data_IF_106095717512
#
_entry.id   IF_106095717512
#
_cell.length_a   1.000
_cell.length_b   1.000
_cell.length_c   1.000
_cell.angle_alpha   90.00
_cell.angle_beta   90.00
_cell.angle_gamma   90.00
#
_symmetry.space_group_name_H-M   'P 1'
#
loop_
_entity.id
_entity.type
_entity.pdbx_description
1 polymer ?
#
# COMPACT_ATOMS: atom_id res chain seq x y z
N UNK A 1 10.80 -21.87 5.75
CA UNK A 1 10.58 -20.39 5.32
C UNK A 1 9.68 -20.05 6.00
N UNK A 2 9.65 -18.63 7.05
CA UNK A 2 8.43 -18.11 8.32
C UNK A 2 8.18 -16.91 7.22
N UNK A 3 6.79 -17.16 6.50
CA UNK A 3 6.42 -16.29 6.13
C UNK A 3 5.81 -14.74 6.86
N UNK A 4 6.89 -14.02 6.49
CA UNK A 4 6.59 -12.92 7.27
C UNK A 4 5.04 -12.15 6.88
N UNK A 5 3.98 -12.42 8.35
CA UNK A 5 2.64 -11.94 8.31
C UNK A 5 3.10 -10.33 7.53
N UNK A 6 2.21 -10.11 6.49
CA UNK A 6 2.05 -8.69 5.75
C UNK A 6 1.66 -7.72 7.31
N UNK A 7 2.75 -6.83 8.19
CA UNK A 7 2.16 -6.23 9.19
C UNK A 7 1.17 -5.24 8.52
N UNK A 8 0.64 -5.01 7.16
CA UNK A 8 0.21 -4.23 6.81
C UNK A 8 -1.16 -4.51 6.26
N UNK A 9 -2.55 -4.00 6.61
CA UNK A 9 -4.02 -4.57 6.55
C UNK A 9 -4.63 -3.23 5.69
N UNK A 10 -5.61 -3.69 5.01
CA UNK A 10 -6.44 -2.45 4.44
C UNK A 10 -7.37 -1.85 5.86
N UNK A 11 -7.69 -0.43 6.17
CA UNK A 11 -7.77 0.33 7.24
C UNK A 11 -6.49 0.75 7.80
N UNK A 12 -5.79 0.58 7.85
CA UNK A 12 -4.28 0.79 8.26
C UNK A 12 -3.81 2.75 8.00
N UNK A 13 -3.56 3.36 8.73
CA UNK A 13 -2.95 4.31 8.64
C UNK A 13 -1.40 4.41 8.31
N UNK A 14 -1.03 4.93 7.29
CA UNK A 14 0.50 4.56 7.55
C UNK A 14 1.13 6.62 6.77
N UNK A 15 2.07 6.18 7.40
CA UNK A 15 3.14 7.81 6.65
C UNK A 15 3.67 7.27 5.49
N UNK A 16 3.52 8.47 4.53
CA UNK A 16 4.34 8.14 3.25
C UNK A 16 5.11 9.55 3.20
N UNK A 17 6.83 9.05 3.03
CA UNK A 17 7.11 10.49 2.08
C UNK A 17 6.14 11.69 1.19
N UNK A 18 6.87 12.58 1.70
CA UNK A 18 5.74 14.01 1.17
C UNK A 18 4.62 14.19 1.10
N UNK A 19 3.82 12.98 1.70
CA UNK A 19 2.57 13.05 1.45
C UNK A 19 1.81 12.98 2.78
N UNK A 20 2.65 12.38 3.68
CA UNK A 20 1.80 12.47 5.19
C UNK A 20 1.36 11.37 5.26
N UNK A 21 0.41 11.52 6.41
CA UNK A 21 -0.67 10.36 6.66
C UNK A 21 -1.77 10.16 5.90
N UNK A 22 -1.65 8.87 4.56
CA UNK A 22 -2.34 7.75 4.06
C UNK A 22 -3.00 6.84 4.98
N UNK A 23 -4.38 6.24 4.16
CA UNK A 23 -4.67 4.83 4.27
C UNK A 23 -4.63 4.04 3.96
N UNK A 24 -4.26 3.16 4.27
CA UNK A 24 -4.06 1.68 2.97
C UNK A 24 -5.76 1.44 2.59
N UNK A 25 -6.71 1.35 1.05
CA UNK A 25 -7.53 1.24 0.77
C UNK A 25 -7.92 -0.53 0.14
N UNK A 26 -6.57 -0.99 -0.25
CA UNK A 26 -6.47 -2.41 -0.77
C UNK A 26 -4.97 -2.90 -0.95
N UNK A 27 -4.80 -4.07 -0.75
CA UNK A 27 -3.39 -4.44 -1.41
C UNK A 27 -3.74 -5.49 -2.18
N UNK A 28 -3.36 -5.58 -3.46
CA UNK A 28 -3.38 -5.99 -4.84
C UNK A 28 -2.29 -6.70 -5.41
N UNK A 29 -2.45 -7.56 -6.28
CA UNK A 29 -1.17 -8.21 -6.87
C UNK A 29 -1.03 -8.09 -8.23
N UNK A 30 -0.06 -7.53 -8.73
CA UNK A 30 0.18 -6.99 -10.26
C UNK A 30 1.26 -7.87 -10.60
N UNK A 31 1.54 -8.67 -12.07
CA UNK A 31 2.29 -8.43 -13.12
C UNK A 31 3.01 -7.53 -13.68
N UNK A 32 4.76 -7.29 -13.14
CA UNK A 32 4.89 -6.47 -13.87
C UNK A 32 6.52 -7.02 -14.67
N UNK A 33 7.04 -6.67 -15.35
CA UNK A 33 7.88 -7.72 -16.00
C UNK A 33 8.09 -8.71 -16.32
N UNK A 34 7.06 -9.75 -15.88
CA UNK A 34 6.97 -11.10 -15.72
C UNK A 34 7.65 -11.62 -14.35
N UNK A 35 7.29 -10.44 -13.49
CA UNK A 35 7.72 -10.34 -11.84
C UNK A 35 5.99 -10.34 -10.67
N UNK A 36 6.02 -11.48 -9.81
CA UNK A 36 4.55 -10.80 -9.49
C UNK A 36 4.84 -10.37 -8.51
N UNK A 37 4.00 -8.93 -8.21
CA UNK A 37 4.64 -7.63 -6.73
C UNK A 37 3.54 -7.80 -6.25
N UNK A 38 3.20 -7.82 -4.56
CA UNK A 38 2.02 -7.14 -4.01
C UNK A 38 2.53 -5.50 -3.69
N UNK A 39 1.59 -5.32 -3.94
CA UNK A 39 1.62 -3.59 -3.92
C UNK A 39 0.35 -3.25 -3.17
N UNK A 40 0.74 -2.16 -1.85
CA UNK A 40 -0.54 -1.15 -1.00
C UNK A 40 -1.11 -0.25 -1.82
N UNK A 41 -2.58 -0.27 -2.22
CA UNK A 41 -3.05 1.02 -2.21
C UNK A 41 -3.38 2.06 -1.35
N UNK A 42 -2.97 3.22 -1.47
CA UNK A 42 -3.05 4.18 -0.15
C UNK A 42 -3.60 5.68 -0.73
N UNK A 43 -4.51 5.84 -0.18
CA UNK A 43 -5.23 7.09 -0.11
C UNK A 43 -4.67 8.26 0.52
N UNK A 44 -4.33 9.65 0.23
CA UNK A 44 -3.81 10.55 0.46
C UNK A 44 -4.86 11.66 0.35
N UNK A 45 -5.75 11.79 1.65
CA UNK A 45 -7.05 12.26 1.78
C UNK A 45 -6.99 14.37 1.36
N UNK A 46 -5.81 14.76 2.12
CA UNK A 46 -5.22 16.24 1.36
C UNK A 46 -4.83 16.39 0.23
N UNK A 47 -4.31 15.83 -0.42
CA UNK A 47 -3.72 15.78 -1.74
C UNK A 47 -4.58 15.15 -2.79
N UNK A 48 -5.86 14.75 -2.12
CA UNK A 48 -6.90 13.86 -2.86
C UNK A 48 -5.99 13.21 -3.77
N UNK A 49 -5.00 12.51 -3.50
CA UNK A 49 -4.09 11.24 -4.30
C UNK A 49 -4.22 9.70 -3.98
N UNK A 50 -4.56 9.08 -4.95
CA UNK A 50 -4.02 7.72 -4.99
C UNK A 50 -2.81 6.93 -5.03
N UNK A 51 -1.98 6.51 -3.96
CA UNK A 51 -0.47 6.13 -4.61
C UNK A 51 -0.63 4.36 -4.67
#
# INVERSE_FOLDING_TARGET
MTKKKSEFRPNDYVVYPAHGVGQIISIEEQEIAGIKLELFVISFEKDKMTL
#
